data_IF_577858299480
#
_entry.id   IF_577858299480
#
_cell.length_a   1.000
_cell.length_b   1.000
_cell.length_c   1.000
_cell.angle_alpha   90.00
_cell.angle_beta   90.00
_cell.angle_gamma   90.00
#
_symmetry.space_group_name_H-M   'P 1'
#
loop_
_entity.id
_entity.type
_entity.pdbx_description
1 polymer ?
#
# COMPACT_ATOMS: atom_id res chain seq x y z
N UNK A 1 5.59 2.69 -28.80
CA UNK A 1 7.07 3.59 -29.72
C UNK A 1 7.64 3.52 -30.35
N UNK A 2 7.94 4.45 -31.47
CA UNK A 2 8.47 4.49 -32.86
C UNK A 2 10.15 3.92 -32.27
N UNK A 3 10.94 2.97 -33.42
CA UNK A 3 11.96 2.43 -33.27
C UNK A 3 13.17 4.02 -33.41
N UNK A 4 12.69 4.04 -34.17
CA UNK A 4 14.09 5.54 -34.69
C UNK A 4 13.45 6.69 -33.48
N UNK A 5 12.61 7.11 -32.81
CA UNK A 5 12.56 7.95 -31.46
C UNK A 5 13.53 6.84 -30.28
N UNK A 6 13.33 5.58 -30.01
CA UNK A 6 14.17 5.22 -29.56
C UNK A 6 16.02 5.15 -29.50
N UNK A 7 16.12 4.89 -31.01
CA UNK A 7 17.59 5.16 -31.08
C UNK A 7 18.15 6.88 -31.07
N UNK A 8 17.44 7.62 -31.37
CA UNK A 8 17.73 8.67 -30.98
C UNK A 8 18.20 9.49 -29.81
N UNK A 9 16.63 8.73 -28.60
CA UNK A 9 17.48 8.87 -27.80
C UNK A 9 18.50 8.55 -26.63
N UNK A 10 18.41 7.22 -27.48
CA UNK A 10 19.84 6.34 -26.86
C UNK A 10 21.29 6.68 -27.48
N UNK A 11 21.46 7.39 -28.56
CA UNK A 11 22.37 8.25 -29.42
C UNK A 11 22.61 9.37 -28.95
N UNK A 12 21.34 9.96 -27.83
CA UNK A 12 21.46 11.34 -27.67
C UNK A 12 22.51 11.43 -26.69
N UNK A 13 24.04 12.77 -26.44
CA UNK A 13 24.97 12.79 -25.27
C UNK A 13 24.28 12.84 -24.75
N UNK A 14 22.71 13.53 -24.26
CA UNK A 14 22.48 13.99 -23.25
C UNK A 14 21.67 13.07 -22.00
N UNK A 15 21.51 12.07 -22.47
CA UNK A 15 20.63 10.86 -22.64
C UNK A 15 21.96 9.91 -21.85
N UNK A 16 21.43 9.15 -20.79
CA UNK A 16 22.29 8.21 -20.13
C UNK A 16 21.73 6.85 -20.21
N UNK A 17 22.10 5.75 -20.61
CA UNK A 17 21.60 4.44 -20.60
C UNK A 17 22.07 3.15 -19.87
N UNK A 18 21.27 2.68 -18.98
CA UNK A 18 21.46 1.41 -18.39
C UNK A 18 21.41 -0.37 -18.90
N UNK A 19 21.85 -0.93 -19.19
CA UNK A 19 21.26 -2.29 -19.64
C UNK A 19 21.70 -3.33 -18.60
N UNK A 20 20.73 -4.43 -18.64
CA UNK A 20 21.05 -5.59 -18.09
C UNK A 20 21.35 -6.43 -19.09
N UNK A 21 22.78 -7.22 -18.77
CA UNK A 21 23.49 -8.02 -19.98
C UNK A 21 23.57 -9.41 -19.55
N UNK A 22 22.80 -10.31 -19.65
CA UNK A 22 23.02 -11.94 -19.45
C UNK A 22 23.68 -12.57 -20.12
N UNK A 23 24.84 -13.30 -19.62
CA UNK A 23 25.86 -14.24 -20.21
C UNK A 23 25.36 -15.26 -21.29
N UNK A 24 25.35 -15.24 -22.78
CA UNK A 24 27.05 -14.27 -22.82
C UNK A 24 26.86 -13.73 -23.27
N UNK A 25 25.97 -13.25 -23.77
CA UNK A 25 25.66 -11.54 -24.31
C UNK A 25 24.71 -11.35 -24.76
N UNK A 26 23.41 -12.02 -23.92
CA UNK A 26 21.69 -11.56 -24.26
C UNK A 26 21.46 -10.19 -23.39
N UNK A 27 21.20 -8.86 -24.08
CA UNK A 27 20.79 -8.29 -23.48
C UNK A 27 19.13 -7.83 -23.19
N UNK A 28 18.66 -8.30 -21.89
CA UNK A 28 17.11 -8.52 -21.14
C UNK A 28 16.89 -7.61 -21.23
N UNK A 29 17.32 -6.20 -20.87
CA UNK A 29 16.72 -4.98 -20.67
C UNK A 29 17.33 -3.73 -20.35
N UNK A 30 16.79 -2.40 -20.65
CA UNK A 30 17.62 -0.95 -20.22
C UNK A 30 16.68 0.01 -19.67
N UNK A 31 17.28 0.94 -19.14
CA UNK A 31 16.94 1.86 -18.47
C UNK A 31 17.63 3.02 -19.56
N UNK A 32 16.79 4.44 -19.53
CA UNK A 32 17.19 5.58 -20.52
C UNK A 32 16.26 6.58 -19.57
N UNK A 33 17.70 7.40 -19.42
CA UNK A 33 17.32 8.43 -18.05
C UNK A 33 17.97 9.74 -18.53
N UNK A 34 17.54 10.93 -18.64
CA UNK A 34 18.10 11.93 -18.79
C UNK A 34 18.43 12.92 -17.12
N UNK A 35 20.14 12.72 -16.30
CA UNK A 35 19.59 13.66 -15.90
C UNK A 35 19.51 15.50 -15.90
N UNK A 36 18.69 15.88 -14.99
CA UNK A 36 19.18 17.91 -15.28
C UNK A 36 19.88 18.04 -14.06
N UNK A 37 21.48 18.88 -14.53
CA UNK A 37 22.56 19.10 -13.44
C UNK A 37 22.39 20.37 -13.09
N UNK A 38 22.21 20.39 -11.57
CA UNK A 38 21.97 21.45 -11.04
C UNK A 38 20.12 21.49 -10.53
N UNK A 39 19.46 20.75 -10.93
CA UNK A 39 17.95 20.49 -10.84
C UNK A 39 17.53 19.42 -9.61
N UNK A 40 18.44 18.70 -9.50
CA UNK A 40 18.22 17.37 -8.00
C UNK A 40 17.39 16.25 -9.04
N UNK A 41 17.14 16.36 -10.03
CA UNK A 41 15.94 14.95 -10.65
C UNK A 41 16.87 14.65 -11.90
N UNK A 42 16.43 13.86 -12.25
CA UNK A 42 16.54 12.74 -13.62
C UNK A 42 15.22 12.59 -14.13
N UNK A 43 15.27 12.91 -15.45
CA UNK A 43 13.95 12.15 -16.02
C UNK A 43 14.19 10.31 -16.70
N UNK A 44 13.14 9.42 -16.17
CA UNK A 44 13.03 7.92 -17.02
C UNK A 44 12.53 8.60 -18.03
N UNK A 45 13.17 8.18 -19.22
CA UNK A 45 12.92 8.42 -20.93
C UNK A 45 12.10 6.90 -21.00
N UNK A 46 12.66 5.69 -21.18
CA UNK A 46 11.86 4.54 -20.94
C UNK A 46 12.58 3.65 -20.20
N UNK A 47 12.02 2.22 -20.02
CA UNK A 47 12.37 1.38 -19.31
C UNK A 47 11.62 0.45 -19.59
N UNK A 48 12.38 -0.56 -20.03
CA UNK A 48 11.59 -1.83 -21.00
C UNK A 48 12.99 -2.85 -20.35
N UNK A 49 12.07 -4.11 -20.15
CA UNK A 49 12.52 -5.75 -20.18
C UNK A 49 11.68 -6.45 -21.12
N UNK A 50 12.81 -7.55 -22.04
CA UNK A 50 12.28 -8.23 -22.73
C UNK A 50 10.91 -9.32 -22.40
N UNK A 51 9.97 -9.57 -23.31
CA UNK A 51 8.63 -10.05 -22.77
C UNK A 51 8.59 -10.90 -22.00
N UNK A 52 9.91 -12.23 -22.16
CA UNK A 52 10.10 -13.80 -21.84
C UNK A 52 10.93 -13.61 -20.51
N UNK A 53 11.96 -12.11 -20.11
CA UNK A 53 12.25 -12.18 -18.77
C UNK A 53 11.74 -11.32 -18.08
N UNK A 54 10.09 -10.91 -18.28
CA UNK A 54 9.43 -10.30 -17.51
C UNK A 54 8.80 -11.19 -16.18
N UNK A 55 8.69 -10.07 -14.89
CA UNK A 55 7.99 -11.46 -13.43
C UNK A 55 9.55 -12.18 -12.96
N UNK A 56 10.52 -12.13 -13.29
CA UNK A 56 12.06 -12.99 -13.09
C UNK A 56 12.70 -11.50 -11.84
N UNK A 57 12.35 -10.50 -11.68
CA UNK A 57 13.11 -9.16 -10.46
C UNK A 57 14.07 -8.84 -12.00
N UNK A 58 14.27 -9.08 -12.53
CA UNK A 58 15.01 -8.22 -13.25
C UNK A 58 14.91 -6.48 -13.28
N UNK A 59 13.61 -6.05 -13.61
CA UNK A 59 13.45 -4.73 -13.93
C UNK A 59 13.55 -4.35 -12.40
N UNK A 60 13.12 -4.70 -11.16
CA UNK A 60 13.35 -4.45 -9.89
C UNK A 60 15.00 -4.08 -9.72
N UNK A 61 15.73 -5.20 -10.10
CA UNK A 61 17.35 -4.97 -10.00
C UNK A 61 17.86 -4.00 -10.48
N UNK A 62 17.22 -3.52 -11.83
CA UNK A 62 18.02 -2.47 -13.04
C UNK A 62 17.40 -1.62 -12.31
N UNK A 63 16.42 -0.98 -11.75
CA UNK A 63 16.20 -0.12 -11.04
C UNK A 63 17.05 0.42 -9.90
N UNK A 64 17.22 -0.73 -9.16
CA UNK A 64 17.83 -0.78 -7.53
C UNK A 64 18.82 -0.38 -8.18
N UNK A 65 20.22 -0.92 -9.34
CA UNK A 65 20.85 -0.33 -9.74
C UNK A 65 20.94 1.03 -9.90
N UNK A 66 19.95 1.61 -10.90
CA UNK A 66 20.18 2.91 -11.55
C UNK A 66 20.08 3.96 -10.37
N UNK A 67 19.27 3.74 -9.13
CA UNK A 67 19.10 4.65 -7.77
C UNK A 67 20.58 4.47 -6.71
N UNK A 68 20.87 3.41 -6.56
CA UNK A 68 22.08 3.47 -6.28
C UNK A 68 23.47 4.20 -7.09
N UNK A 69 23.47 4.18 -8.37
CA UNK A 69 24.33 4.73 -9.42
C UNK A 69 24.11 6.48 -9.35
N UNK A 70 23.27 6.20 -9.46
CA UNK A 70 23.00 8.23 -9.28
C UNK A 70 23.04 8.92 -8.48
N UNK A 71 22.86 8.28 -7.06
CA UNK A 71 23.09 8.79 -6.54
C UNK A 71 24.29 8.56 -5.90
N UNK A 72 25.48 7.94 -5.96
CA UNK A 72 26.70 7.89 -5.85
C UNK A 72 27.38 8.90 -7.08
N UNK A 73 26.93 9.12 -7.84
CA UNK A 73 27.70 9.85 -9.21
C UNK A 73 27.44 10.76 -9.79
N UNK A 74 25.76 11.74 -8.77
CA UNK A 74 25.13 12.54 -8.91
C UNK A 74 25.01 13.81 -7.92
N UNK A 75 24.14 14.44 -7.84
CA UNK A 75 22.85 15.08 -7.05
C UNK A 75 22.14 14.77 -7.27
N UNK A 76 21.00 14.18 -8.09
CA UNK A 76 19.83 13.55 -8.33
C UNK A 76 19.41 12.63 -7.17
N UNK A 77 18.01 13.15 -6.68
CA UNK A 77 17.50 12.99 -5.16
C UNK A 77 16.17 12.35 -5.89
N UNK A 78 15.81 12.65 -7.21
CA UNK A 78 14.43 12.67 -7.66
C UNK A 78 14.51 11.85 -9.10
N UNK A 79 13.86 11.22 -9.04
CA UNK A 79 12.95 10.88 -10.89
C UNK A 79 11.60 11.14 -11.11
N UNK A 80 11.57 11.65 -12.57
CA UNK A 80 9.75 11.72 -12.96
C UNK A 80 10.32 11.13 -14.03
N UNK A 81 9.25 10.50 -14.51
CA UNK A 81 8.80 9.47 -15.72
C UNK A 81 7.16 9.74 -15.90
N UNK A 82 6.74 9.90 -17.17
CA UNK A 82 5.61 9.89 -17.94
C UNK A 82 5.36 7.77 -17.77
N UNK A 83 4.52 7.47 -16.84
CA UNK A 83 4.06 6.08 -16.67
C UNK A 83 2.86 6.11 -17.84
N UNK A 84 2.34 5.06 -18.99
CA UNK A 84 1.90 4.10 -19.58
C UNK A 84 0.70 3.60 -18.59
N UNK A 85 -0.93 3.64 -19.18
CA UNK A 85 -1.37 2.77 -18.11
C UNK A 85 -0.79 1.58 -17.53
N UNK A 86 -0.31 0.62 -18.34
CA UNK A 86 0.17 -0.75 -18.15
C UNK A 86 1.35 -0.62 -17.03
N UNK A 87 2.77 0.35 -17.34
CA UNK A 87 3.88 0.75 -16.55
C UNK A 87 3.49 0.73 -15.11
N UNK A 88 2.34 1.79 -14.91
CA UNK A 88 1.86 2.59 -13.29
C UNK A 88 2.60 1.56 -12.50
N UNK A 89 2.07 -0.20 -12.54
CA UNK A 89 1.80 -0.41 -11.44
C UNK A 89 3.10 -1.05 -11.21
N UNK A 90 4.20 -1.30 -12.40
CA UNK A 90 5.55 -1.55 -12.17
C UNK A 90 6.11 -0.36 -10.91
N UNK A 91 6.08 0.85 -11.67
CA UNK A 91 6.60 1.83 -11.00
C UNK A 91 6.09 2.16 -9.67
N UNK A 92 5.16 1.68 -9.30
CA UNK A 92 4.19 2.02 -8.17
C UNK A 92 5.41 1.01 -7.10
N UNK A 93 5.81 -0.02 -7.61
CA UNK A 93 6.18 -1.41 -6.76
C UNK A 93 7.60 -0.54 -6.71
N UNK A 94 8.27 0.23 -7.95
CA UNK A 94 9.55 0.68 -7.49
C UNK A 94 9.81 2.32 -7.15
N UNK A 95 8.76 2.26 -5.48
CA UNK A 95 8.56 3.61 -5.00
C UNK A 95 7.75 5.05 -5.91
N UNK A 96 7.54 4.93 -6.89
CA UNK A 96 7.16 6.07 -7.74
C UNK A 96 5.58 6.33 -7.09
N UNK A 97 5.46 7.42 -7.50
CA UNK A 97 3.93 7.69 -6.77
C UNK A 97 3.29 9.01 -7.73
N UNK A 98 1.83 8.81 -7.98
CA UNK A 98 1.17 9.88 -8.66
C UNK A 98 1.70 11.05 -7.94
N UNK A 99 1.74 11.53 -6.90
CA UNK A 99 1.82 12.72 -5.80
C UNK A 99 3.06 13.41 -6.15
N UNK A 100 2.97 14.77 -7.00
CA UNK A 100 4.65 15.59 -7.37
C UNK A 100 4.76 16.01 -6.82
N UNK A 101 5.88 15.56 -5.33
CA UNK A 101 5.98 16.78 -4.22
C UNK A 101 7.27 17.72 -4.86
N UNK A 102 8.03 17.69 -6.28
CA UNK A 102 8.91 18.29 -6.43
C UNK A 102 8.50 19.91 -7.07
N UNK A 103 8.81 20.62 -6.55
CA UNK A 103 8.55 22.10 -7.31
C UNK A 103 8.37 22.19 -8.49
N UNK A 104 6.91 23.04 -8.93
CA UNK A 104 6.60 22.65 -10.76
C UNK A 104 7.65 23.86 -11.52
N UNK A 105 8.60 24.66 -10.92
CA UNK A 105 9.45 25.68 -11.10
C UNK A 105 10.78 25.07 -11.40
N UNK A 106 11.05 23.66 -10.80
CA UNK A 106 12.26 22.72 -11.06
C UNK A 106 12.04 22.12 -12.36
N UNK A 107 11.03 21.15 -12.64
CA UNK A 107 11.08 20.43 -13.95
C UNK A 107 9.70 20.84 -14.99
N UNK A 108 8.85 21.68 -14.52
CA UNK A 108 8.05 21.94 -15.85
C UNK A 108 9.21 22.69 -17.08
N UNK A 109 8.35 22.15 -18.21
CA UNK A 109 8.94 22.67 -19.56
C UNK A 109 10.83 21.81 -19.85
N UNK A 110 11.38 21.29 -19.18
CA UNK A 110 12.37 20.33 -19.14
C UNK A 110 12.38 19.01 -19.61
N UNK A 111 11.23 18.65 -18.82
CA UNK A 111 10.48 17.00 -19.85
C UNK A 111 9.41 17.18 -20.38
N UNK A 112 8.80 16.24 -21.43
CA UNK A 112 8.15 16.20 -22.18
C UNK A 112 6.92 15.29 -21.53
N UNK A 113 5.61 16.13 -22.37
CA UNK A 113 4.31 15.69 -21.81
C UNK A 113 4.00 14.59 -23.04
N UNK A 114 3.18 13.35 -22.63
CA UNK A 114 3.25 12.96 -23.07
C UNK A 114 1.49 12.39 -23.28
N UNK A 115 0.96 12.41 -24.44
CA UNK A 115 -0.82 12.26 -24.57
C UNK A 115 -1.31 11.08 -23.65
N UNK A 116 -2.38 10.73 -22.85
CA UNK A 116 -2.04 9.68 -22.05
C UNK A 116 -1.64 8.83 -21.36
N UNK A 117 -0.12 9.30 -21.10
CA UNK A 117 0.87 9.45 -19.57
C UNK A 117 0.57 9.64 -18.17
N UNK A 118 0.96 9.09 -17.49
CA UNK A 118 0.77 9.49 -16.07
C UNK A 118 2.12 10.17 -15.87
N UNK A 119 2.65 11.51 -15.29
CA UNK A 119 3.78 11.55 -14.76
C UNK A 119 3.69 11.07 -12.81
N UNK A 120 5.14 10.62 -12.92
CA UNK A 120 5.21 9.94 -11.70
C UNK A 120 6.90 10.30 -11.17
N UNK A 121 6.58 10.45 -9.89
CA UNK A 121 8.01 10.51 -8.97
C UNK A 121 8.17 9.97 -8.09
N UNK A 122 9.51 9.66 -8.21
CA UNK A 122 10.15 8.85 -6.83
C UNK A 122 11.89 9.72 -6.19
N UNK A 123 11.30 9.90 -5.59
CA UNK A 123 12.32 10.76 -4.77
C UNK A 123 13.09 9.13 -3.48
N UNK A 124 14.18 9.67 -3.80
CA UNK A 124 15.45 8.28 -3.24
C UNK A 124 15.82 8.63 -1.72
N UNK A 125 15.58 7.80 -1.02
CA UNK A 125 16.25 7.72 0.33
C UNK A 125 18.03 8.01 0.64
N UNK A 126 18.82 8.96 0.85
CA UNK A 126 19.74 9.27 1.02
C UNK A 126 20.34 8.45 1.64
N UNK A 127 20.36 7.70 2.71
CA UNK A 127 20.70 6.39 3.78
C UNK A 127 20.36 5.19 3.30
N UNK A 128 19.59 4.73 1.95
CA UNK A 128 19.28 3.50 1.96
C UNK A 128 20.02 3.17 0.49
N UNK A 129 20.54 1.56 0.30
CA UNK A 129 21.14 1.47 -0.84
C UNK A 129 20.28 0.32 -1.28
N UNK A 130 19.89 0.23 -2.61
CA UNK A 130 18.26 0.10 -2.78
C UNK A 130 18.65 -1.52 -3.37
N UNK A 131 19.89 -1.92 -3.77
CA UNK A 131 20.47 -3.39 -4.00
C UNK A 131 20.31 -3.88 -2.78
N UNK A 132 20.57 -3.39 -1.66
CA UNK A 132 20.77 -4.19 -0.15
C UNK A 132 19.47 -3.91 0.89
N UNK A 133 18.34 -3.38 0.35
CA UNK A 133 17.20 -3.39 0.92
C UNK A 133 16.54 -4.26 1.23
N UNK A 134 16.63 -5.80 0.68
CA UNK A 134 15.95 -6.64 0.96
C UNK A 134 17.02 -7.60 2.38
N UNK A 135 17.80 -7.26 2.69
CA UNK A 135 18.88 -7.39 3.76
C UNK A 135 18.55 -6.70 4.87
N UNK A 136 18.37 -5.18 4.74
CA UNK A 136 17.91 -4.20 5.26
C UNK A 136 16.33 -4.48 6.30
N UNK A 137 15.66 -4.52 5.44
CA UNK A 137 14.52 -5.40 6.01
C UNK A 137 14.19 -6.33 6.89
N UNK A 138 15.38 -7.49 6.13
CA UNK A 138 15.08 -8.57 7.50
C UNK A 138 15.76 -8.46 8.52
N UNK A 139 16.47 -7.44 8.63
CA UNK A 139 17.17 -7.28 9.68
C UNK A 139 16.59 -6.55 10.59
N UNK A 140 15.33 -5.36 10.05
CA UNK A 140 14.67 -4.67 10.52
C UNK A 140 13.63 -5.80 11.24
N UNK A 141 13.04 -6.77 10.41
CA UNK A 141 11.82 -7.45 10.93
C UNK A 141 12.73 -8.39 11.96
N UNK A 142 13.91 -9.00 11.94
CA UNK A 142 14.29 -9.71 13.10
C UNK A 142 14.53 -8.37 14.56
N UNK A 143 14.79 -7.18 14.39
CA UNK A 143 15.02 -6.91 15.35
C UNK A 143 13.57 -6.82 16.10
N UNK A 144 12.31 -5.90 15.61
CA UNK A 144 11.45 -6.17 15.82
C UNK A 144 10.73 -7.31 16.63
N UNK A 145 10.88 -8.12 16.06
CA UNK A 145 10.62 -9.77 16.46
C UNK A 145 11.58 -10.18 17.95
N UNK A 146 12.24 -10.18 17.90
CA UNK A 146 13.33 -9.78 18.93
C UNK A 146 12.97 -8.99 20.05
N UNK A 147 12.36 -7.55 19.93
CA UNK A 147 12.09 -6.86 20.51
C UNK A 147 11.04 -7.29 21.30
N UNK A 148 9.64 -7.71 20.09
CA UNK A 148 8.56 -8.59 20.34
C UNK A 148 8.32 -9.35 21.61
N UNK A 149 9.58 -10.59 21.42
CA UNK A 149 10.14 -11.87 21.79
C UNK A 149 10.19 -11.03 23.82
N UNK A 150 10.99 -10.27 23.53
CA UNK A 150 11.46 -9.93 25.27
C UNK A 150 10.58 -9.44 25.87
N UNK A 151 8.69 -8.81 25.25
CA UNK A 151 7.82 -8.47 26.03
C UNK A 151 7.08 -8.96 26.00
N UNK A 152 6.49 -10.46 25.02
CA UNK A 152 5.51 -10.81 24.86
C UNK A 152 6.27 -13.11 24.55
N UNK A 153 5.62 -13.36 25.65
CA UNK A 153 5.53 -14.84 25.52
C UNK A 153 4.64 -15.34 24.42
N UNK A 154 3.97 -14.70 23.42
CA UNK A 154 2.90 -15.15 22.28
C UNK A 154 3.36 -16.34 21.75
N UNK A 155 4.85 -16.07 21.50
CA UNK A 155 6.21 -16.80 20.30
C UNK A 155 6.28 -18.47 21.04
N UNK A 156 6.14 -18.56 22.53
CA UNK A 156 6.69 -19.51 22.99
C UNK A 156 5.63 -21.02 22.94
N UNK A 157 5.75 -21.78 22.17
CA UNK A 157 4.93 -22.85 22.08
C UNK A 157 5.14 -24.00 23.27
N UNK A 158 3.50 -23.99 23.70
CA UNK A 158 3.70 -24.59 25.31
C UNK A 158 3.00 -26.10 24.87
N UNK A 159 3.85 -27.09 25.98
CA UNK A 159 2.79 -28.41 25.81
C UNK A 159 1.63 -28.38 25.92
N UNK A 160 0.78 -29.46 25.16
CA UNK A 160 -1.33 -29.35 25.69
C UNK A 160 -1.08 -29.94 26.60
N UNK A 161 -2.12 -29.75 27.56
CA UNK A 161 -2.69 -29.96 29.03
C UNK A 161 -2.80 -31.40 29.01
N UNK A 162 -2.27 -32.06 30.04
CA UNK A 162 -1.92 -33.39 30.53
C UNK A 162 -3.72 -34.37 30.28
N UNK A 163 -4.39 -32.66 30.69
CA UNK A 163 -5.96 -33.61 31.07
C UNK A 163 -6.54 -33.99 29.57
N UNK A 164 -6.13 -33.56 28.37
CA UNK A 164 -7.13 -33.45 27.30
C UNK A 164 -6.47 -35.12 26.78
N UNK A 165 -5.31 -35.57 27.10
CA UNK A 165 -4.83 -37.14 26.97
C UNK A 165 -5.75 -38.32 27.23
N UNK A 166 -6.45 -37.24 28.59
CA UNK A 166 -7.97 -38.59 29.21
C UNK A 166 -8.91 -38.05 28.64
N UNK A 167 -9.13 -37.50 27.92
CA UNK A 167 -10.83 -37.27 27.06
C UNK A 167 -11.41 -35.85 27.90
N UNK A 168 -10.99 -35.49 28.73
CA UNK A 168 -11.26 -33.97 29.36
C UNK A 168 -11.50 -33.35 28.36
N UNK A 169 -12.60 -32.81 28.18
CA UNK A 169 -13.04 -31.89 27.04
C UNK A 169 -12.86 -30.45 27.44
N UNK A 170 -13.82 -30.07 28.64
CA UNK A 170 -13.30 -28.36 29.50
C UNK A 170 -12.77 -29.00 30.52
N UNK A 171 -11.26 -27.83 30.35
CA UNK A 171 -10.23 -27.59 31.24
C UNK A 171 -10.52 -25.90 31.78
N UNK A 172 -10.67 -25.64 33.66
CA UNK A 172 -10.90 -24.25 33.63
C UNK A 172 -9.57 -23.69 33.03
N UNK A 173 -9.60 -22.48 32.18
CA UNK A 173 -8.27 -21.59 31.62
C UNK A 173 -7.05 -21.58 32.63
N UNK A 174 -8.08 -21.17 33.60
CA UNK A 174 -6.90 -20.66 35.28
C UNK A 174 -5.84 -22.02 35.71
N UNK A 175 -6.20 -23.50 35.03
CA UNK A 175 -5.58 -24.25 35.67
C UNK A 175 -4.34 -24.84 34.91
N UNK A 176 -4.12 -24.24 33.70
CA UNK A 176 -3.08 -24.28 32.69
C UNK A 176 -2.28 -23.24 32.92
N UNK A 177 -1.01 -23.52 33.64
CA UNK A 177 0.11 -22.39 34.29
C UNK A 177 0.78 -21.80 33.28
N UNK A 178 0.89 -22.14 31.69
CA UNK A 178 1.55 -21.00 30.72
C UNK A 178 -0.01 -20.35 30.48
N UNK A 179 -1.36 -19.90 30.70
CA UNK A 179 -2.54 -19.35 30.68
C UNK A 179 -2.37 -18.04 31.98
N UNK A 180 -2.06 -19.09 32.97
CA UNK A 180 -2.04 -17.53 33.83
C UNK A 180 -0.72 -17.37 34.12
N UNK A 181 0.34 -17.71 34.05
CA UNK A 181 1.58 -16.97 33.42
C UNK A 181 1.62 -15.82 32.41
N UNK A 182 0.86 -15.95 31.08
CA UNK A 182 0.85 -14.62 30.30
C UNK A 182 -0.65 -13.57 30.96
N UNK A 183 -0.57 -13.53 32.18
CA UNK A 183 -1.35 -12.55 32.87
C UNK A 183 -3.20 -11.83 31.92
N UNK A 184 -3.35 -13.70 31.15
CA UNK A 184 -4.76 -13.72 31.09
C UNK A 184 -5.91 -13.93 31.81
N UNK A 185 -6.99 -13.13 31.85
CA UNK A 185 -8.59 -13.37 32.76
C UNK A 185 -9.42 -13.44 31.89
N UNK A 186 -10.26 -14.32 32.54
CA UNK A 186 -12.00 -14.26 31.75
C UNK A 186 -12.37 -13.01 31.66
N UNK A 187 -11.86 -11.90 32.67
CA UNK A 187 -12.77 -10.79 31.96
C UNK A 187 -12.34 -9.81 30.95
N UNK A 188 -11.02 -10.19 30.11
CA UNK A 188 -10.39 -9.88 29.12
C UNK A 188 -11.15 -10.07 27.68
N UNK A 189 -11.72 -11.53 28.16
CA UNK A 189 -12.70 -11.87 26.79
C UNK A 189 -13.92 -11.27 26.94
N UNK A 190 -14.37 -11.01 28.04
CA UNK A 190 -15.79 -10.24 27.92
C UNK A 190 -15.40 -8.61 27.57
N UNK A 191 -14.56 -7.89 27.93
CA UNK A 191 -13.40 -6.95 27.33
C UNK A 191 -13.56 -6.98 25.95
N UNK A 192 -12.88 -8.01 25.14
CA UNK A 192 -12.69 -8.25 24.19
C UNK A 192 -14.16 -8.77 23.12
N UNK A 193 -14.97 -9.17 24.18
CA UNK A 193 -16.35 -9.62 23.65
C UNK A 193 -17.14 -7.79 22.95
N UNK A 194 -16.91 -6.95 23.76
CA UNK A 194 -17.69 -5.81 23.63
C UNK A 194 -17.34 -5.37 22.07
N UNK A 195 -18.90 -4.88 21.92
CA UNK A 195 -18.66 -4.11 20.19
C UNK A 195 -17.58 -2.89 19.61
N UNK A 196 -16.93 -3.61 19.46
CA UNK A 196 -15.49 -2.62 18.88
C UNK A 196 -16.00 -1.46 17.53
N UNK A 197 -16.36 -0.73 18.00
CA UNK A 197 -16.84 0.30 16.18
C UNK A 197 -15.72 0.44 15.57
N UNK A 198 -15.97 0.62 14.64
CA UNK A 198 -14.92 1.29 13.74
C UNK A 198 -13.93 2.26 13.87
N UNK A 199 -13.11 3.18 13.65
CA UNK A 199 -11.85 3.74 14.38
C UNK A 199 -12.80 5.23 13.72
N UNK A 200 -13.41 5.56 13.22
CA UNK A 200 -14.26 6.77 12.91
C UNK A 200 -15.82 7.01 13.51
N UNK A 201 -16.48 5.68 13.95
CA UNK A 201 -17.66 5.59 14.72
C UNK A 201 -18.29 6.88 15.10
N UNK A 202 -17.54 7.67 16.19
CA UNK A 202 -17.89 8.90 17.27
C UNK A 202 -18.13 9.51 15.92
N UNK A 203 -17.42 10.09 14.92
CA UNK A 203 -17.11 11.14 13.91
C UNK A 203 -18.53 10.94 12.94
N UNK A 204 -18.90 9.93 12.70
CA UNK A 204 -19.87 9.17 12.06
C UNK A 204 -21.61 9.38 12.32
N UNK A 205 -21.42 9.20 13.54
CA UNK A 205 -22.17 9.56 14.78
C UNK A 205 -22.56 10.83 14.80
N UNK A 206 -21.52 11.64 15.05
CA UNK A 206 -22.16 13.06 15.05
C UNK A 206 -22.31 13.86 13.73
N UNK A 207 -21.74 13.47 12.68
CA UNK A 207 -22.08 13.54 11.28
C UNK A 207 -24.04 13.28 10.89
N UNK A 208 -24.08 12.25 11.76
CA UNK A 208 -25.53 11.36 11.63
C UNK A 208 -26.41 12.52 12.51
N UNK A 209 -26.20 12.64 13.70
CA UNK A 209 -26.69 13.23 14.55
C UNK A 209 -27.12 15.00 14.35
N UNK A 210 -25.86 15.40 13.32
CA UNK A 210 -26.28 16.89 12.65
C UNK A 210 -27.11 16.62 11.45
N UNK A 211 -27.33 15.88 10.34
CA UNK A 211 -28.02 15.33 9.59
C UNK A 211 -29.89 15.18 9.58
N UNK A 212 -29.75 14.53 10.91
CA UNK A 212 -30.78 14.23 11.55
C UNK A 212 -31.97 15.37 12.01
N UNK A 213 -31.13 16.82 12.53
CA UNK A 213 -31.11 17.50 13.19
C UNK A 213 -31.61 18.66 12.29
N UNK A 214 -31.16 18.51 11.25
CA UNK A 214 -31.29 19.51 10.55
C UNK A 214 -32.91 19.76 9.74
N UNK A 215 -33.51 21.09 9.56
CA UNK A 215 -34.30 21.67 9.25
C UNK A 215 -35.30 20.87 7.89
N UNK A 216 -34.34 20.26 7.37
CA UNK A 216 -34.72 19.35 5.93
C UNK A 216 -34.39 18.37 6.30
N UNK A 217 -34.11 17.84 7.27
CA UNK A 217 -34.33 15.65 6.94
C UNK A 217 -35.02 15.32 7.06
N UNK A 218 -36.71 15.78 7.59
CA UNK A 218 -37.93 15.00 7.81
C UNK A 218 -38.25 14.11 6.67
N UNK A 219 -37.61 14.33 5.09
CA UNK A 219 -37.91 13.30 4.36
C UNK A 219 -37.59 12.05 4.57
N UNK A 220 -36.27 12.29 5.14
CA UNK A 220 -35.39 11.42 4.65
C UNK A 220 -35.00 10.31 6.06
N UNK A 221 -35.84 11.29 7.50
CA UNK A 221 -35.76 10.37 8.79
C UNK A 221 -35.87 9.06 9.05
N UNK A 222 -37.27 8.09 8.17
CA UNK A 222 -37.55 7.01 8.23
C UNK A 222 -37.77 6.66 6.86
N UNK A 223 -37.94 4.89 6.77
CA UNK A 223 -38.52 4.57 5.97
C UNK A 223 -39.19 4.96 5.38
N UNK A 224 -39.62 5.06 3.73
CA UNK A 224 -40.70 5.24 2.81
C UNK A 224 -41.52 4.63 3.26
N UNK A 225 -43.34 4.85 3.96
CA UNK A 225 -44.22 3.67 3.93
C UNK A 225 -44.73 3.37 2.22
N UNK A 226 -44.90 2.12 2.50
CA UNK A 226 -45.49 1.51 1.25
C UNK A 226 -47.13 1.78 0.98
N UNK A 227 -47.64 2.27 1.91
CA UNK A 227 -48.81 3.03 1.69
C UNK A 227 -48.72 4.35 1.44
N UNK A 228 -47.81 5.15 1.35
CA UNK A 228 -47.47 6.41 0.82
C UNK A 228 -47.20 6.46 -0.52
N UNK A 229 -46.32 5.38 -0.64
CA UNK A 229 -45.68 4.93 -2.37
C UNK A 229 -45.40 3.85 -2.16
N UNK A 230 -46.42 3.08 -3.13
CA UNK A 230 -46.61 1.67 -2.86
C UNK A 230 -46.14 0.71 -4.45
N UNK A 231 -45.13 1.87 -5.28
CA UNK A 231 -43.78 1.18 -6.08
C UNK A 231 -42.78 2.03 -5.56
N UNK A 232 -42.53 2.20 -4.81
CA UNK A 232 -41.28 2.69 -4.13
C UNK A 232 -40.22 1.80 -4.22
N UNK A 233 -40.31 0.60 -3.19
CA UNK A 233 -39.54 -0.54 -3.46
C UNK A 233 -39.62 -1.39 -4.31
N UNK A 234 -40.14 -1.18 -5.59
CA UNK A 234 -40.17 -1.75 -6.88
C UNK A 234 -38.98 -1.24 -7.49
N UNK A 235 -38.82 0.29 -7.64
CA UNK A 235 -38.05 0.99 -7.95
C UNK A 235 -36.78 1.09 -7.53
N UNK A 236 -36.73 1.51 -6.52
CA UNK A 236 -35.54 1.88 -5.36
C UNK A 236 -35.10 0.18 -4.94
N UNK A 237 -33.95 -0.45 -5.19
CA UNK A 237 -33.50 -2.07 -5.20
C UNK A 237 -33.10 -1.91 -3.71
N UNK A 238 -32.41 -0.88 -3.16
CA UNK A 238 -31.98 -0.07 -1.73
C UNK A 238 -31.93 1.00 -1.16
N UNK A 239 -33.29 0.56 -0.80
CA UNK A 239 -33.55 2.16 0.20
C UNK A 239 -32.41 2.37 1.78
N UNK A 240 -32.76 3.17 1.65
CA UNK A 240 -31.82 4.01 2.46
C UNK A 240 -32.35 4.88 3.41
N UNK A 241 -32.27 5.40 5.01
CA UNK A 241 -32.88 6.76 5.66
C UNK A 241 -32.22 6.57 6.83
N UNK A 242 -32.02 7.57 7.46
CA UNK A 242 -31.09 8.08 8.36
C UNK A 242 -31.46 7.36 9.60
N UNK A 243 -32.76 6.89 9.87
CA UNK A 243 -33.17 5.42 11.02
C UNK A 243 -32.05 4.78 10.78
N UNK A 244 -32.27 3.75 9.67
CA UNK A 244 -31.09 2.76 8.94
C UNK A 244 -30.08 2.94 8.79
N UNK A 245 -29.48 4.16 8.65
CA UNK A 245 -27.92 4.67 8.88
C UNK A 245 -27.47 4.04 10.57
N UNK A 246 -28.41 5.22 11.20
CA UNK A 246 -28.25 5.01 13.06
C UNK A 246 -27.85 3.44 12.98
N UNK A 247 -29.36 2.40 12.59
CA UNK A 247 -28.86 1.10 13.09
C UNK A 247 -27.95 0.29 12.15
N UNK A 248 -27.16 0.66 11.49
CA UNK A 248 -25.59 0.17 10.94
C UNK A 248 -24.41 0.48 10.98
N UNK A 249 -24.67 1.84 11.81
CA UNK A 249 -23.43 2.19 12.26
C UNK A 249 -23.43 1.46 14.09
N UNK A 250 -24.47 1.62 14.75
CA UNK A 250 -24.46 0.48 15.69
C UNK A 250 -23.53 -0.91 16.18
N UNK A 251 -23.94 -1.34 14.42
CA UNK A 251 -23.87 -2.94 14.64
C UNK A 251 -21.92 -3.01 14.19
N UNK A 252 -21.35 -4.19 15.19
CA UNK A 252 -20.00 -4.08 15.71
C UNK A 252 -19.48 -4.59 13.85
N UNK A 253 -18.16 -3.79 13.89
CA UNK A 253 -17.44 -4.21 12.86
C UNK A 253 -17.22 -6.01 12.98
N UNK A 254 -17.62 -6.74 12.11
CA UNK A 254 -17.33 -8.16 11.91
C UNK A 254 -16.03 -8.15 10.61
N UNK A 255 -15.27 -8.23 11.45
CA UNK A 255 -13.60 -8.81 10.77
C UNK A 255 -14.16 -9.79 9.79
N UNK A 256 -14.38 -9.85 8.86
CA UNK A 256 -14.16 -11.13 7.88
C UNK A 256 -12.90 -11.16 7.69
N UNK A 257 -12.17 -12.14 8.23
CA UNK A 257 -10.74 -13.08 7.37
C UNK A 257 -10.94 -13.58 6.68
N UNK A 258 -10.67 -12.81 5.69
CA UNK A 258 -10.67 -13.14 4.02
C UNK A 258 -8.72 -13.88 4.18
#
# INVERSE_FOLDING_TARGET
>A
MPKDYIARLVYDRTHLSIAIVKKPLEVVGGITYRPFKGRQFAEIVFCAISSDQQVKGYGAHLMSHLKDYVKATSDVMHFLTYADNYAIGYFKKQGFTKEITLEKSIWMGYIKDYEGGTIMQCSMLPRVRYLEMGKMLLKQKETVHAKIAAFSQNHVVHQPPKQWKSGVCKIDPMTVEAIRASGWSPDMDELARQPRHGPNYNQLLHLLNDMQNHNSSWPFLHPVSRDDVADYYEVIKQPMDLSSMLSLTALPVIFSRS
#
